data_IF_597003142359
#
_entry.id   IF_597003142359
#
_cell.length_a   1.000
_cell.length_b   1.000
_cell.length_c   1.000
_cell.angle_alpha   90.00
_cell.angle_beta   90.00
_cell.angle_gamma   90.00
#
_symmetry.space_group_name_H-M   'P 1'
#
loop_
_entity.id
_entity.type
_entity.pdbx_description
1 polymer ?
#
# COMPACT_ATOMS: atom_id res chain seq x y z
N UNK A 1 -6.33 -54.25 7.80
CA UNK A 1 -7.98 -54.89 7.75
C UNK A 1 -8.12 -54.56 9.18
N UNK A 2 -9.25 -53.73 9.48
CA UNK A 2 -9.83 -53.57 11.00
C UNK A 2 -9.79 -55.15 11.52
N UNK A 3 -9.92 -55.94 11.02
CA UNK A 3 -9.93 -57.12 11.81
C UNK A 3 -8.11 -58.26 11.82
N UNK A 4 -7.60 -57.49 11.29
CA UNK A 4 -6.22 -57.63 11.67
C UNK A 4 -5.71 -56.86 12.72
N UNK A 5 -5.79 -55.68 12.69
CA UNK A 5 -5.81 -54.28 13.96
C UNK A 5 -6.05 -55.17 15.50
N UNK A 6 -7.34 -55.14 14.92
CA UNK A 6 -8.07 -55.95 16.34
C UNK A 6 -7.01 -57.65 16.74
N UNK A 7 -6.61 -58.63 15.73
CA UNK A 7 -5.46 -59.38 16.17
C UNK A 7 -4.51 -59.10 17.02
N UNK A 8 -3.69 -58.34 16.55
CA UNK A 8 -2.16 -57.78 17.19
C UNK A 8 -2.54 -56.65 18.12
N UNK A 9 -3.94 -56.37 18.50
CA UNK A 9 -4.61 -55.35 19.73
C UNK A 9 -4.34 -54.04 19.22
N UNK A 10 -3.84 -53.33 18.23
CA UNK A 10 -4.01 -52.14 17.85
C UNK A 10 -5.37 -51.42 17.51
N UNK A 11 -5.17 -50.17 17.47
CA UNK A 11 -6.34 -49.26 17.11
C UNK A 11 -6.61 -48.84 15.95
N UNK A 12 -7.81 -49.53 15.19
CA UNK A 12 -7.97 -49.75 13.77
C UNK A 12 -8.26 -47.62 13.20
N UNK A 13 -9.08 -47.48 14.54
CA UNK A 13 -8.75 -45.74 14.10
C UNK A 13 -7.51 -44.78 13.78
N UNK A 14 -6.38 -45.50 13.82
CA UNK A 14 -4.93 -44.84 14.29
C UNK A 14 -4.05 -45.57 13.44
N UNK A 15 -3.26 -44.62 12.95
CA UNK A 15 -2.43 -45.43 11.95
C UNK A 15 -1.49 -45.83 12.49
N UNK A 16 -0.96 -44.98 14.35
CA UNK A 16 0.05 -45.23 15.07
C UNK A 16 -0.44 -45.03 16.42
N UNK A 17 -0.82 -46.55 16.94
CA UNK A 17 -1.48 -47.09 18.28
C UNK A 17 -0.76 -46.10 19.29
N UNK A 18 0.12 -46.69 19.69
CA UNK A 18 1.00 -46.53 20.73
C UNK A 18 1.49 -44.66 21.19
N UNK A 19 1.40 -44.24 19.84
CA UNK A 19 2.14 -42.47 19.45
C UNK A 19 2.89 -41.93 19.30
N UNK A 20 4.01 -43.31 19.15
CA UNK A 20 5.82 -43.15 19.01
C UNK A 20 5.94 -42.20 17.76
N UNK A 21 5.24 -42.31 16.57
CA UNK A 21 5.37 -41.81 15.72
C UNK A 21 5.76 -42.64 14.77
N UNK A 22 5.93 -43.90 14.92
CA UNK A 22 6.20 -44.95 13.80
C UNK A 22 4.56 -45.95 13.98
N UNK A 23 4.69 -46.37 12.34
CA UNK A 23 3.13 -46.78 12.11
C UNK A 23 3.15 -47.50 12.62
N UNK A 24 1.78 -48.40 13.34
CA UNK A 24 1.90 -49.93 13.47
C UNK A 24 2.61 -50.84 12.05
N UNK A 25 1.64 -50.37 11.35
CA UNK A 25 2.66 -51.19 9.89
C UNK A 25 4.16 -50.94 9.85
N UNK A 26 5.08 -50.26 10.00
CA UNK A 26 6.58 -49.64 10.04
C UNK A 26 6.65 -51.12 11.45
N UNK A 27 5.94 -50.68 12.42
CA UNK A 27 6.61 -51.49 13.70
C UNK A 27 6.40 -52.89 13.16
N UNK A 28 5.76 -53.56 12.64
CA UNK A 28 4.90 -54.64 12.44
C UNK A 28 6.55 -55.51 11.36
N UNK A 29 7.35 -54.56 10.54
CA UNK A 29 7.84 -54.62 9.66
C UNK A 29 9.37 -54.73 10.46
N UNK A 30 9.54 -54.38 11.06
CA UNK A 30 10.58 -53.49 12.02
C UNK A 30 10.87 -54.89 13.31
N UNK A 31 9.62 -55.41 13.07
CA UNK A 31 9.55 -56.17 14.70
C UNK A 31 9.69 -55.98 15.90
N UNK A 32 9.43 -54.44 15.95
CA UNK A 32 8.93 -53.96 17.66
C UNK A 32 7.69 -53.75 17.50
N UNK A 33 6.70 -53.26 18.90
CA UNK A 33 5.72 -53.57 19.24
C UNK A 33 4.13 -52.60 19.09
N UNK A 34 3.39 -52.62 18.32
CA UNK A 34 2.71 -51.42 17.93
C UNK A 34 1.65 -51.09 18.64
N UNK A 35 2.34 -51.03 20.61
CA UNK A 35 1.40 -50.89 21.62
C UNK A 35 2.07 -50.63 22.41
N UNK A 36 3.50 -50.41 22.31
CA UNK A 36 4.80 -49.65 23.02
C UNK A 36 5.80 -49.15 22.11
N UNK A 37 5.76 -47.91 23.11
CA UNK A 37 6.26 -46.84 22.31
C UNK A 37 8.15 -47.16 22.55
N UNK A 38 8.39 -48.38 23.49
CA UNK A 38 9.79 -48.14 23.51
C UNK A 38 9.68 -50.40 23.83
N UNK A 39 10.22 -51.12 22.38
CA UNK A 39 9.94 -52.41 22.80
C UNK A 39 10.60 -53.09 23.71
N UNK A 40 12.17 -52.86 23.89
CA UNK A 40 13.06 -53.51 24.23
C UNK A 40 13.10 -52.78 25.69
N UNK A 41 12.74 -52.02 26.14
CA UNK A 41 12.44 -51.03 27.40
C UNK A 41 14.08 -50.46 28.33
N UNK A 42 14.50 -50.28 26.42
CA UNK A 42 15.98 -49.11 27.01
C UNK A 42 15.86 -47.58 27.20
N UNK A 43 14.66 -47.22 27.00
CA UNK A 43 14.28 -45.58 27.21
C UNK A 43 14.28 -45.41 26.12
N UNK A 44 14.37 -45.49 25.00
CA UNK A 44 14.30 -44.86 23.87
C UNK A 44 13.29 -45.45 22.80
N UNK A 45 12.21 -44.70 22.29
CA UNK A 45 11.39 -45.36 21.78
C UNK A 45 11.55 -45.62 20.46
N UNK A 46 11.18 -46.27 19.65
CA UNK A 46 11.35 -47.18 18.52
C UNK A 46 11.37 -46.65 17.45
N UNK A 47 10.73 -45.47 17.00
CA UNK A 47 10.89 -44.17 16.07
C UNK A 47 12.39 -43.67 16.42
N UNK A 48 13.01 -43.64 17.41
CA UNK A 48 14.44 -42.98 17.94
C UNK A 48 15.51 -44.06 17.89
N UNK A 49 14.98 -45.09 18.18
CA UNK A 49 16.20 -46.21 18.57
C UNK A 49 16.73 -46.53 17.27
N UNK A 50 18.43 -47.15 17.07
CA UNK A 50 18.80 -47.34 16.13
C UNK A 50 18.57 -49.39 16.23
N UNK A 51 18.53 -49.24 17.38
CA UNK A 51 18.54 -51.13 18.00
C UNK A 51 17.28 -51.15 18.71
N UNK A 52 15.81 -50.94 18.15
CA UNK A 52 14.72 -51.28 19.02
C UNK A 52 14.51 -52.41 19.67
N UNK A 53 14.89 -53.15 19.26
CA UNK A 53 14.81 -55.28 19.93
C UNK A 53 16.07 -55.19 20.72
N UNK A 54 17.04 -54.59 21.15
CA UNK A 54 18.31 -54.82 21.66
C UNK A 54 19.06 -53.77 22.78
N UNK A 55 18.03 -53.91 24.06
CA UNK A 55 18.52 -52.59 25.09
C UNK A 55 19.97 -52.68 25.43
N UNK A 56 20.63 -53.76 25.05
CA UNK A 56 22.01 -53.75 25.32
C UNK A 56 23.11 -53.00 24.61
N UNK A 57 22.26 -51.79 23.80
CA UNK A 57 23.16 -51.19 22.56
C UNK A 57 22.43 -49.93 22.12
N UNK A 58 21.79 -49.39 23.80
CA UNK A 58 21.79 -48.09 24.15
C UNK A 58 22.54 -46.78 23.62
N UNK A 59 22.55 -46.04 22.73
CA UNK A 59 23.44 -44.44 22.58
C UNK A 59 23.42 -44.14 24.25
N UNK A 60 24.62 -43.78 24.94
CA UNK A 60 25.16 -43.77 25.74
C UNK A 60 26.15 -42.13 25.52
N UNK A 61 25.61 -41.39 24.66
CA UNK A 61 26.27 -39.95 24.57
C UNK A 61 24.81 -39.05 25.12
N UNK A 62 25.92 -37.85 25.77
CA UNK A 62 24.97 -37.00 26.34
C UNK A 62 26.11 -35.77 26.46
N UNK A 63 25.86 -34.64 25.47
CA UNK A 63 27.17 -33.80 24.80
C UNK A 63 26.94 -33.04 26.33
N UNK A 64 26.17 -32.50 26.67
CA UNK A 64 25.92 -31.51 27.81
C UNK A 64 25.81 -31.86 28.89
N UNK A 65 25.72 -33.28 29.38
CA UNK A 65 25.96 -33.75 30.74
C UNK A 65 24.27 -33.60 31.91
N UNK A 66 23.51 -32.88 30.88
CA UNK A 66 22.24 -32.85 31.94
C UNK A 66 21.46 -34.16 32.62
N UNK A 67 21.73 -35.06 31.57
CA UNK A 67 21.78 -36.44 32.26
C UNK A 67 19.94 -37.10 31.36
N UNK A 68 20.03 -36.05 30.26
CA UNK A 68 19.08 -36.79 28.92
C UNK A 68 20.51 -36.71 27.99
N UNK A 69 19.86 -37.65 26.84
CA UNK A 69 20.34 -38.83 25.82
C UNK A 69 20.61 -37.91 25.13
N UNK A 70 21.56 -37.08 23.91
CA UNK A 70 21.51 -36.94 22.40
C UNK A 70 20.28 -36.55 22.04
N UNK A 71 20.19 -38.53 21.78
CA UNK A 71 18.84 -39.30 20.73
C UNK A 71 17.49 -39.17 21.51
N UNK A 72 17.13 -38.21 22.71
CA UNK A 72 15.97 -38.13 22.99
C UNK A 72 15.81 -36.63 23.75
N UNK A 73 17.08 -35.80 23.74
CA UNK A 73 17.47 -34.82 24.22
C UNK A 73 16.89 -33.60 22.87
N UNK A 74 15.84 -32.66 23.72
CA UNK A 74 15.26 -31.68 22.78
C UNK A 74 16.36 -30.37 22.63
N UNK A 75 17.36 -30.75 23.69
CA UNK A 75 18.43 -29.36 23.18
C UNK A 75 19.76 -30.35 23.85
N UNK A 76 20.29 -31.03 23.02
CA UNK A 76 21.55 -31.80 23.00
C UNK A 76 22.91 -30.92 23.31
N UNK A 77 22.76 -29.74 23.31
CA UNK A 77 23.95 -29.45 24.00
C UNK A 77 23.92 -27.64 24.57
N UNK A 78 22.54 -27.80 25.46
CA UNK A 78 22.17 -27.32 26.49
C UNK A 78 21.26 -27.58 27.64
N UNK A 79 22.38 -27.50 28.78
CA UNK A 79 21.34 -28.26 29.61
C UNK A 79 20.15 -28.22 30.22
N UNK A 80 19.21 -29.33 30.14
CA UNK A 80 17.78 -29.10 30.40
C UNK A 80 17.06 -30.09 30.50
N UNK A 81 17.41 -30.38 32.07
CA UNK A 81 16.64 -32.16 32.52
C UNK A 81 15.68 -32.15 32.53
N UNK A 82 14.83 -30.97 32.64
CA UNK A 82 12.99 -31.16 32.11
C UNK A 82 12.44 -31.09 30.98
N UNK A 83 13.74 -31.06 30.06
CA UNK A 83 12.72 -30.92 28.63
C UNK A 83 11.43 -30.32 28.24
N UNK A 84 11.86 -29.32 29.17
CA UNK A 84 10.45 -28.31 28.65
C UNK A 84 10.30 -28.12 27.39
N UNK A 85 9.26 -27.50 26.30
CA UNK A 85 9.08 -27.80 25.11
C UNK A 85 7.50 -27.29 25.44
N UNK A 86 7.75 -25.53 25.53
CA UNK A 86 6.56 -24.86 25.29
C UNK A 86 5.06 -25.33 24.36
N UNK A 87 5.68 -24.90 23.23
CA UNK A 87 5.21 -24.84 21.94
C UNK A 87 5.41 -26.53 21.48
N UNK A 88 5.78 -26.97 21.27
CA UNK A 88 5.92 -28.40 21.12
C UNK A 88 6.48 -28.69 19.35
N UNK A 89 7.42 -27.99 19.12
CA UNK A 89 8.24 -27.82 17.89
C UNK A 89 9.35 -28.72 17.77
N UNK A 90 9.80 -29.45 18.82
CA UNK A 90 10.43 -30.26 18.87
C UNK A 90 11.96 -29.63 19.25
N UNK A 91 12.25 -28.23 19.48
CA UNK A 91 13.13 -27.86 20.19
C UNK A 91 12.71 -27.31 22.04
N UNK A 92 13.61 -27.62 22.27
CA UNK A 92 13.83 -27.10 23.85
C UNK A 92 13.88 -25.74 24.44
N UNK A 93 12.93 -25.25 24.94
CA UNK A 93 12.87 -23.72 26.13
C UNK A 93 14.27 -23.48 25.99
N UNK A 94 15.25 -24.13 26.74
CA UNK A 94 16.86 -23.80 26.69
C UNK A 94 17.41 -23.86 25.70
N UNK A 95 17.05 -24.04 24.29
CA UNK A 95 17.48 -24.00 22.93
C UNK A 95 16.46 -23.20 21.81
N UNK A 96 15.42 -23.25 21.91
CA UNK A 96 14.66 -22.39 21.24
C UNK A 96 14.79 -20.81 21.73
N UNK A 97 14.20 -19.89 20.71
CA UNK A 97 14.78 -18.31 21.30
C UNK A 97 13.20 -17.97 20.93
N UNK A 98 12.28 -18.67 20.80
CA UNK A 98 10.77 -18.19 20.44
C UNK A 98 9.99 -19.24 21.40
N UNK A 99 10.18 -19.55 22.55
CA UNK A 99 9.46 -20.54 23.47
C UNK A 99 7.65 -20.85 23.28
N UNK A 100 6.90 -19.86 22.74
CA UNK A 100 6.21 -20.46 22.72
C UNK A 100 5.64 -19.76 21.36
N UNK A 101 6.07 -19.54 19.95
CA UNK A 101 6.13 -19.89 18.55
C UNK A 101 5.09 -18.74 17.99
N UNK A 102 5.25 -17.49 18.81
CA UNK A 102 4.19 -16.22 18.83
C UNK A 102 5.10 -15.47 17.78
N UNK A 103 5.71 -15.12 17.23
CA UNK A 103 6.92 -14.70 16.44
C UNK A 103 7.50 -13.49 17.37
N UNK A 104 7.25 -13.06 18.49
CA UNK A 104 8.65 -12.77 19.26
C UNK A 104 9.74 -13.47 20.08
N UNK A 105 11.06 -13.20 19.89
CA UNK A 105 11.98 -14.21 20.53
C UNK A 105 11.79 -13.58 21.87
N UNK A 106 12.28 -14.43 22.69
CA UNK A 106 12.26 -14.28 24.22
C UNK A 106 12.97 -12.90 24.99
N UNK A 107 13.73 -12.67 24.02
CA UNK A 107 14.51 -11.36 24.67
C UNK A 107 13.57 -10.53 23.95
N UNK A 108 12.95 -10.19 22.72
CA UNK A 108 11.88 -8.95 22.61
C UNK A 108 10.65 -8.87 23.36
N UNK A 109 10.34 -10.35 23.86
CA UNK A 109 9.32 -10.19 25.04
C UNK A 109 9.41 -9.65 26.18
N UNK A 110 11.04 -9.88 26.84
CA UNK A 110 11.57 -9.52 27.78
C UNK A 110 11.25 -7.83 28.16
N UNK A 111 11.66 -7.72 26.57
CA UNK A 111 11.86 -6.29 26.65
C UNK A 111 10.51 -5.33 26.58
N UNK A 112 9.56 -6.19 25.92
CA UNK A 112 7.98 -5.76 25.95
C UNK A 112 7.39 -6.15 26.93
N UNK A 113 8.24 -6.72 28.08
CA UNK A 113 7.35 -7.33 29.37
C UNK A 113 6.34 -8.51 29.51
N UNK A 114 6.28 -9.25 27.81
CA UNK A 114 5.46 -10.13 27.88
C UNK A 114 6.06 -11.26 28.51
N UNK A 115 5.45 -12.66 28.32
CA UNK A 115 5.98 -13.70 29.03
C UNK A 115 6.10 -14.80 27.93
N UNK A 116 7.57 -14.82 27.71
CA UNK A 116 8.18 -16.22 26.69
C UNK A 116 7.22 -17.37 26.91
N UNK A 117 6.72 -17.45 27.23
CA UNK A 117 5.71 -18.97 27.44
C UNK A 117 4.28 -18.91 27.35
N UNK A 118 4.38 -17.54 26.51
CA UNK A 118 2.09 -17.57 26.55
C UNK A 118 2.97 -16.62 24.99
N UNK A 119 1.71 -17.13 24.00
CA UNK A 119 1.53 -16.47 23.17
C UNK A 119 0.74 -15.41 22.92
N UNK A 120 -0.36 -15.60 24.18
CA UNK A 120 -1.31 -14.34 24.10
C UNK A 120 -0.61 -14.16 26.41
N UNK A 121 -0.05 -12.92 26.20
CA UNK A 121 0.05 -12.78 27.99
C UNK A 121 -0.90 -11.82 28.84
N UNK A 122 -1.69 -11.13 28.02
CA UNK A 122 -2.61 -10.69 28.80
C UNK A 122 -4.45 -11.48 28.35
N UNK A 123 -4.36 -12.21 27.68
CA UNK A 123 -5.51 -13.04 27.27
C UNK A 123 -6.49 -12.49 26.61
N UNK A 124 -6.55 -11.73 26.09
CA UNK A 124 -7.84 -10.84 25.47
C UNK A 124 -8.04 -11.45 24.15
N UNK A 125 -7.27 -12.64 23.59
CA UNK A 125 -7.39 -13.52 22.29
C UNK A 125 -6.66 -12.59 21.23
N UNK A 126 -5.63 -11.94 21.51
CA UNK A 126 -4.71 -11.70 20.15
C UNK A 126 -2.84 -12.23 20.94
N UNK A 127 -2.49 -12.44 19.83
CA UNK A 127 -1.42 -12.55 19.94
C UNK A 127 -0.06 -11.70 20.31
N UNK A 128 1.05 -11.81 21.29
CA UNK A 128 1.76 -10.35 21.76
C UNK A 128 2.06 -9.83 20.58
N UNK A 129 3.06 -11.06 19.67
CA UNK A 129 3.36 -10.05 18.38
C UNK A 129 2.04 -9.22 17.85
N UNK A 130 1.16 -9.27 17.79
CA UNK A 130 0.07 -8.90 16.64
C UNK A 130 -0.88 -8.41 17.92
N UNK A 131 -0.65 -8.08 19.29
CA UNK A 131 -1.37 -7.17 20.18
C UNK A 131 -0.33 -5.59 20.02
N UNK A 132 -1.06 -4.75 19.75
CA UNK A 132 -0.90 -3.45 20.53
C UNK A 132 -0.92 -2.96 21.76
N UNK A 133 -1.57 -3.55 22.74
CA UNK A 133 -1.35 -3.79 24.37
C UNK A 133 -1.74 -5.05 24.83
N UNK A 134 -0.20 -5.81 24.27
CA UNK A 134 -0.30 -7.28 25.06
C UNK A 134 0.20 -7.16 26.57
N UNK A 135 -0.37 -6.04 27.73
CA UNK A 135 -0.23 -6.43 28.67
C UNK A 135 -1.63 -5.47 29.27
N UNK A 136 -2.06 -5.26 28.67
CA UNK A 136 -4.08 -4.66 28.70
C UNK A 136 -5.00 -4.88 28.07
N UNK A 137 -5.51 -6.03 28.98
CA UNK A 137 -6.57 -7.22 28.27
C UNK A 137 -8.15 -5.90 27.83
N UNK A 138 -7.81 -4.57 28.58
CA UNK A 138 -9.21 -3.86 28.04
C UNK A 138 -9.11 -3.09 26.40
N UNK A 139 -7.57 -3.11 26.03
CA UNK A 139 -7.54 -2.62 24.81
C UNK A 139 -7.94 -3.53 23.69
N UNK A 140 -8.15 -4.91 23.55
CA UNK A 140 -8.97 -5.56 22.41
C UNK A 140 -9.69 -4.88 21.54
N UNK A 141 -9.08 -5.15 20.45
CA UNK A 141 -10.21 -4.97 19.25
C UNK A 141 -11.28 -5.19 19.22
N UNK A 142 -12.66 -4.55 19.67
CA UNK A 142 -13.82 -4.89 19.23
C UNK A 142 -14.06 -4.89 18.07
N UNK A 143 -15.43 -5.69 18.10
CA UNK A 143 -16.12 -5.90 16.63
C UNK A 143 -16.14 -4.21 16.18
N UNK A 144 -16.98 -3.63 16.85
CA UNK A 144 -17.42 -1.87 16.67
C UNK A 144 -15.84 -1.27 16.01
N UNK A 145 -14.80 -1.43 16.71
CA UNK A 145 -13.97 -0.67 16.17
C UNK A 145 -13.09 -1.05 15.23
N UNK A 146 -13.08 -2.58 14.90
CA UNK A 146 -12.76 -3.00 13.62
C UNK A 146 -13.72 -2.84 12.54
N UNK A 147 -14.65 -2.66 12.81
CA UNK A 147 -15.78 -2.57 11.71
C UNK A 147 -15.50 -0.74 11.24
N UNK A 148 -15.98 0.43 12.26
CA UNK A 148 -15.27 1.43 11.96
C UNK A 148 -14.19 1.57 11.44
N UNK A 149 -13.05 1.23 11.55
CA UNK A 149 -11.68 1.32 11.14
C UNK A 149 -11.72 0.87 9.71
N UNK A 150 -12.58 -0.73 9.32
CA UNK A 150 -12.51 -0.59 8.12
C UNK A 150 -13.44 -0.10 7.45
N UNK A 151 -14.77 0.36 7.91
CA UNK A 151 -15.82 1.41 6.87
C UNK A 151 -14.91 2.56 6.68
N UNK A 152 -13.78 3.10 7.33
CA UNK A 152 -12.98 4.46 6.87
C UNK A 152 -11.71 3.89 5.84
N UNK A 153 -11.05 2.88 6.14
CA UNK A 153 -9.97 1.99 5.79
C UNK A 153 -10.44 1.40 4.24
N UNK A 154 -11.62 0.82 4.04
CA UNK A 154 -11.98 0.04 2.55
C UNK A 154 -13.07 -0.24 2.38
N UNK A 155 -13.20 -0.24 1.37
CA UNK A 155 -14.95 -0.55 0.55
C UNK A 155 -15.70 -1.03 1.42
N UNK A 156 -15.37 -1.72 2.31
CA UNK A 156 -16.54 -2.68 3.15
C UNK A 156 -15.74 -3.70 4.10
N UNK A 157 -16.13 -4.00 5.40
CA UNK A 157 -15.70 -4.91 5.62
C UNK A 157 -16.53 -6.06 5.10
N UNK A 158 -15.39 -7.23 5.72
CA UNK A 158 -15.55 -8.78 5.46
C UNK A 158 -16.09 -9.47 6.37
N UNK A 159 -16.30 -10.25 6.97
CA UNK A 159 -16.06 -11.23 7.97
C UNK A 159 -14.77 -11.84 8.47
N UNK A 160 -14.08 -12.14 7.26
CA UNK A 160 -12.54 -12.08 7.67
C UNK A 160 -11.55 -11.21 8.09
N UNK A 161 -11.67 -10.13 7.65
CA UNK A 161 -10.81 -8.99 7.67
C UNK A 161 -11.76 -8.27 9.35
N UNK A 162 -12.71 -8.13 9.38
CA UNK A 162 -12.87 -8.51 10.98
C UNK A 162 -12.54 -8.90 12.13
N UNK A 163 -12.69 -10.61 11.71
CA UNK A 163 -12.14 -11.85 12.24
C UNK A 163 -10.64 -11.13 12.47
N UNK A 164 -9.49 -11.10 11.60
CA UNK A 164 -8.16 -10.73 11.32
C UNK A 164 -8.07 -9.71 12.19
N UNK A 165 -8.53 -8.57 11.96
CA UNK A 165 -8.25 -6.99 12.94
C UNK A 165 -8.28 -7.39 14.82
N UNK A 166 -9.86 -8.52 14.34
CA UNK A 166 -9.72 -8.56 16.26
C UNK A 166 -8.77 -9.54 16.58
N UNK A 167 -8.34 -9.97 16.37
CA UNK A 167 -7.11 -10.95 16.49
C UNK A 167 -5.81 -10.73 16.68
N UNK A 168 -5.42 -9.52 15.67
CA UNK A 168 -3.89 -9.52 14.91
C UNK A 168 -4.18 -7.84 15.48
N UNK A 169 -4.97 -7.05 15.55
CA UNK A 169 -4.80 -5.86 16.10
C UNK A 169 -5.10 -4.85 14.82
N UNK A 170 -5.12 -3.57 14.67
CA UNK A 170 -4.91 -2.52 14.14
C UNK A 170 -3.47 -2.29 13.07
N UNK A 171 -3.09 -2.39 13.84
CA UNK A 171 -1.13 -2.14 12.93
C UNK A 171 -1.00 -3.65 12.17
N UNK A 172 -1.64 -4.64 12.54
CA UNK A 172 -1.39 -5.64 11.41
C UNK A 172 -2.10 -5.64 9.94
N UNK A 173 -3.82 -4.69 10.48
CA UNK A 173 -4.19 -4.40 9.10
C UNK A 173 -3.50 -2.66 8.83
N UNK A 174 -3.01 -2.11 9.06
CA UNK A 174 -2.32 -0.98 8.40
C UNK A 174 -1.09 -1.59 7.77
N UNK A 175 -0.23 -2.07 8.44
CA UNK A 175 1.21 -3.27 7.76
C UNK A 175 1.03 -3.93 6.78
N UNK A 176 -0.24 -4.90 7.20
CA UNK A 176 -0.87 -5.52 5.81
C UNK A 176 -0.76 -5.11 4.66
N UNK A 177 -1.73 -3.44 4.60
CA UNK A 177 -1.94 -2.73 3.53
C UNK A 177 -1.15 -1.86 2.94
N UNK A 178 0.36 -1.41 4.17
CA UNK A 178 0.71 -0.74 3.34
C UNK A 178 2.31 -1.82 2.22
N UNK A 179 2.45 -3.20 2.61
CA UNK A 179 3.14 -4.13 2.63
C UNK A 179 2.09 -4.99 1.27
N UNK A 180 1.27 -4.53 0.69
CA UNK A 180 0.25 -5.18 0.10
C UNK A 180 0.70 -5.34 -1.38
N UNK A 181 1.04 -6.18 -2.28
CA UNK A 181 1.38 -6.02 -3.52
C UNK A 181 0.31 -5.15 -4.31
N UNK A 182 0.66 -4.36 -4.85
CA UNK A 182 0.05 -4.00 -5.48
C UNK A 182 0.26 -3.11 -7.34
N UNK A 183 -0.54 -3.04 -8.26
CA UNK A 183 -0.65 -3.13 -9.72
C UNK A 183 0.28 -1.93 -9.74
N UNK A 184 0.63 -0.65 -8.68
CA UNK A 184 0.79 0.79 -9.09
C UNK A 184 2.22 0.52 -8.51
N UNK A 185 3.08 -0.35 -7.75
CA UNK A 185 4.52 -1.02 -7.08
C UNK A 185 5.63 -1.45 -7.67
N UNK A 186 5.23 -2.23 -8.72
CA UNK A 186 5.90 -3.20 -9.46
C UNK A 186 5.47 -4.06 -10.83
N UNK A 187 5.96 -3.78 -11.75
CA UNK A 187 6.17 -4.40 -12.73
C UNK A 187 5.86 -6.16 -13.12
N UNK A 188 5.39 -6.53 -12.31
CA UNK A 188 5.54 -8.23 -12.31
C UNK A 188 4.92 -9.24 -11.29
N UNK A 189 3.93 -8.31 -10.75
CA UNK A 189 2.82 -9.20 -9.76
C UNK A 189 1.65 -9.70 -11.00
N UNK A 190 1.41 -10.10 -12.28
CA UNK A 190 0.41 -10.08 -13.18
C UNK A 190 -0.78 -9.15 -12.92
N UNK A 191 -0.59 -8.24 -11.98
CA UNK A 191 -1.78 -7.13 -11.87
C UNK A 191 -1.16 -5.83 -12.86
N UNK A 192 -2.50 -5.25 -13.17
CA UNK A 192 -2.68 -4.15 -14.17
C UNK A 192 -3.26 -3.29 -13.75
N UNK A 193 -2.31 -1.66 -13.95
CA UNK A 193 -3.03 -0.70 -13.28
C UNK A 193 -4.60 -0.49 -14.12
N UNK A 194 -5.19 0.73 -13.55
CA UNK A 194 -6.46 1.51 -14.22
C UNK A 194 -6.65 1.28 -15.59
N UNK A 195 -5.67 1.98 -15.81
CA UNK A 195 -5.57 2.29 -17.90
C UNK A 195 -5.40 0.77 -18.58
N UNK A 196 -4.32 0.07 -18.03
CA UNK A 196 -3.63 -0.80 -18.56
C UNK A 196 -4.84 -2.31 -18.77
N UNK A 197 -5.60 -2.18 -17.57
CA UNK A 197 -7.10 -3.07 -17.31
C UNK A 197 -7.96 -2.57 -18.61
N UNK A 198 -8.15 -1.66 -18.43
CA UNK A 198 -9.14 -0.74 -19.12
C UNK A 198 -8.94 -1.03 -20.78
N UNK A 199 -7.83 -1.03 -21.38
CA UNK A 199 -7.26 -0.71 -22.69
C UNK A 199 -7.54 -2.69 -22.85
N UNK A 200 -6.74 -3.64 -21.79
CA UNK A 200 -7.13 -5.07 -22.03
C UNK A 200 -8.85 -5.04 -22.09
N UNK A 201 -9.32 -4.87 -21.30
CA UNK A 201 -10.74 -5.00 -21.19
C UNK A 201 -11.76 -3.93 -22.53
N UNK A 202 -11.41 -3.38 -22.79
CA UNK A 202 -11.92 -2.85 -24.25
C UNK A 202 -11.56 -3.58 -25.57
N UNK A 203 -10.44 -4.08 -25.54
CA UNK A 203 -9.92 -5.14 -26.63
C UNK A 203 -10.60 -6.15 -27.49
N UNK A 204 -10.61 -6.97 -25.71
CA UNK A 204 -11.89 -8.11 -25.62
C UNK A 204 -13.20 -7.98 -25.63
N UNK A 205 -13.55 -7.15 -25.10
CA UNK A 205 -15.13 -6.63 -25.05
C UNK A 205 -15.39 -6.38 -26.97
N UNK A 206 -14.54 -5.62 -27.32
CA UNK A 206 -14.61 -5.23 -28.91
C UNK A 206 -13.57 -5.36 -29.65
N UNK A 207 -13.20 -6.80 -30.19
CA UNK A 207 -12.05 -7.14 -31.14
C UNK A 207 -12.16 -7.11 -31.76
N UNK A 208 -12.99 -6.25 -32.80
CA UNK A 208 -13.52 -5.94 -34.02
C UNK A 208 -12.99 -4.39 -34.52
N UNK A 209 -12.84 -3.27 -33.18
CA UNK A 209 -12.88 -2.19 -32.84
C UNK A 209 -10.96 -1.65 -33.27
N UNK A 210 -11.20 -0.55 -33.73
CA UNK A 210 -9.93 -0.01 -33.99
C UNK A 210 -9.57 0.84 -33.02
N UNK A 211 -8.94 0.35 -31.99
CA UNK A 211 -8.68 1.09 -30.67
C UNK A 211 -7.52 1.75 -31.06
N UNK A 212 -6.82 1.30 -31.44
CA UNK A 212 -5.63 1.63 -31.67
C UNK A 212 -5.02 2.20 -33.25
N UNK A 213 -5.83 3.08 -33.75
CA UNK A 213 -5.21 3.59 -35.31
C UNK A 213 -3.86 4.13 -35.40
N UNK A 214 -3.39 4.17 -34.17
CA UNK A 214 -1.63 4.34 -33.81
C UNK A 214 -1.04 4.19 -33.24
N UNK A 215 -0.51 4.59 -32.09
CA UNK A 215 0.61 3.88 -30.63
C UNK A 215 -0.69 4.77 -29.63
N UNK A 216 -1.40 5.44 -30.20
CA UNK A 216 -2.91 6.49 -29.14
C UNK A 216 -3.75 5.13 -29.05
N UNK A 217 -4.31 5.23 -27.55
CA UNK A 217 -5.48 4.32 -27.26
C UNK A 217 -6.65 5.07 -27.76
N UNK A 218 -8.32 4.76 -28.34
CA UNK A 218 -9.16 5.49 -28.62
C UNK A 218 -9.58 6.32 -29.51
N UNK A 219 -8.70 6.22 -30.66
CA UNK A 219 -8.75 7.01 -31.72
C UNK A 219 -9.79 6.57 -32.90
N UNK A 220 -10.36 7.42 -33.05
CA UNK A 220 -10.98 7.57 -34.37
C UNK A 220 -12.23 6.14 -34.32
N UNK A 221 -13.61 6.60 -34.35
CA UNK A 221 -14.48 6.09 -34.07
C UNK A 221 -14.81 4.92 -33.58
N UNK A 222 -14.05 5.28 -31.61
CA UNK A 222 -14.06 4.33 -30.80
C UNK A 222 -15.61 4.57 -29.90
N UNK A 223 -15.27 2.62 -29.09
CA UNK A 223 -16.21 2.93 -28.41
C UNK A 223 -16.75 4.03 -27.54
N UNK A 224 -18.48 4.54 -27.27
CA UNK A 224 -18.63 5.12 -26.68
C UNK A 224 -19.02 4.16 -25.08
N UNK A 225 -18.53 2.95 -25.06
CA UNK A 225 -18.89 2.52 -23.77
C UNK A 225 -17.64 2.29 -22.81
N UNK A 226 -16.15 2.96 -23.91
CA UNK A 226 -15.31 3.07 -22.75
C UNK A 226 -15.20 3.87 -21.86
N UNK A 227 -16.34 4.49 -20.93
CA UNK A 227 -16.70 4.61 -19.66
C UNK A 227 -16.96 3.88 -18.42
N UNK A 228 -18.00 3.04 -19.35
CA UNK A 228 -18.40 1.50 -19.04
C UNK A 228 -17.13 0.65 -18.43
N UNK A 229 -16.22 0.69 -19.46
CA UNK A 229 -15.06 -0.39 -18.98
C UNK A 229 -14.61 0.27 -18.01
N UNK A 230 -14.12 1.56 -17.89
CA UNK A 230 -13.32 2.14 -17.07
C UNK A 230 -14.37 2.08 -15.34
N UNK A 231 -15.19 2.31 -15.51
CA UNK A 231 -16.02 2.07 -14.16
C UNK A 231 -16.10 0.63 -13.73
N UNK A 232 -16.23 -0.03 -14.45
CA UNK A 232 -15.80 -1.68 -14.46
C UNK A 232 -14.48 -2.27 -13.63
N UNK A 233 -13.86 -1.61 -14.25
CA UNK A 233 -12.39 -1.70 -14.22
C UNK A 233 -12.18 -1.35 -12.65
N UNK A 234 -12.66 -0.02 -12.42
CA UNK A 234 -12.58 0.29 -11.22
C UNK A 234 -13.20 -0.23 -9.95
N UNK A 235 -13.84 -1.29 -9.79
CA UNK A 235 -15.03 -1.67 -9.54
C UNK A 235 -14.24 -2.96 -9.30
N UNK A 236 -13.36 -3.75 -10.31
CA UNK A 236 -13.16 -5.19 -10.34
C UNK A 236 -11.29 -4.27 -9.29
N UNK A 237 -10.65 -3.33 -9.10
CA UNK A 237 -9.96 -3.04 -8.69
C UNK A 237 -9.43 -2.71 -7.51
N UNK A 238 -11.13 -2.78 -6.46
CA UNK A 238 -11.70 -1.99 -5.16
C UNK A 238 -11.94 -3.56 -4.48
N UNK A 239 -12.62 -4.16 -5.25
CA UNK A 239 -13.20 -5.20 -4.94
C UNK A 239 -12.67 -6.46 -4.95
N UNK A 240 -12.80 -7.19 -3.52
CA UNK A 240 -11.70 -8.50 -3.36
C UNK A 240 -12.21 -9.35 -4.10
N UNK A 241 -11.45 -10.26 -4.97
CA UNK A 241 -11.97 -10.89 -6.11
C UNK A 241 -11.85 -12.70 -5.35
N UNK A 242 -12.90 -13.16 -5.21
CA UNK A 242 -12.89 -15.08 -4.23
C UNK A 242 -11.98 -15.84 -5.10
N UNK A 243 -11.89 -15.98 -6.55
CA UNK A 243 -10.34 -16.55 -6.78
C UNK A 243 -9.70 -15.82 -7.65
N UNK A 244 -9.22 -14.76 -7.56
CA UNK A 244 -8.50 -13.57 -7.95
C UNK A 244 -7.79 -12.51 -6.32
N UNK A 245 -7.18 -13.48 -5.39
CA UNK A 245 -7.23 -12.86 -4.53
C UNK A 245 -6.01 -11.79 -4.49
N UNK A 246 -5.60 -11.05 -5.08
CA UNK A 246 -4.71 -9.87 -5.77
C UNK A 246 -5.60 -8.73 -6.56
N UNK A 247 -6.39 -8.90 -7.02
CA UNK A 247 -7.26 -7.84 -7.32
C UNK A 247 -8.61 -7.20 -6.10
N UNK A 248 -8.06 -6.02 -5.35
CA UNK A 248 -8.94 -5.25 -4.32
C UNK A 248 -7.75 -5.65 -3.26
N UNK A 249 -6.70 -6.55 -3.29
CA UNK A 249 -5.95 -6.69 -1.73
C UNK A 249 -5.68 -5.46 -1.23
N UNK A 250 -5.27 -4.62 -1.88
CA UNK A 250 -4.95 -3.11 -1.63
C UNK A 250 -5.97 -1.77 -1.17
N UNK A 251 -7.16 -2.74 -0.11
CA UNK A 251 -8.39 -1.61 -0.19
C UNK A 251 -7.85 -0.35 0.36
N UNK A 252 -7.10 -0.13 1.23
CA UNK A 252 -6.46 0.77 1.72
C UNK A 252 -5.48 2.27 0.87
N UNK A 253 -4.87 1.65 -0.43
CA UNK A 253 -4.59 2.21 -1.29
C UNK A 253 -5.38 2.68 -2.33
N UNK A 254 -6.42 1.93 -2.13
CA UNK A 254 -7.51 1.97 -2.98
C UNK A 254 -8.84 3.41 -2.01
N UNK A 255 -8.74 3.23 -1.13
CA UNK A 255 -9.62 4.19 -0.34
C UNK A 255 -8.97 5.57 -0.58
N UNK A 256 -7.54 5.76 -0.18
CA UNK A 256 -6.89 6.84 -0.38
C UNK A 256 -6.72 7.62 -1.83
N UNK A 257 -6.62 6.59 -2.52
CA UNK A 257 -6.97 7.03 -3.92
C UNK A 257 -8.09 7.79 -4.06
N UNK A 258 -9.24 6.96 -4.04
CA UNK A 258 -10.90 7.47 -3.91
C UNK A 258 -10.87 9.08 -3.28
N UNK A 259 -9.85 9.24 -1.91
CA UNK A 259 -10.04 10.15 -1.15
C UNK A 259 -9.44 11.18 -2.11
N UNK A 260 -8.05 10.96 -2.59
CA UNK A 260 -7.87 11.91 -3.56
C UNK A 260 -8.36 12.47 -4.51
N UNK A 261 -9.61 11.38 -5.18
CA UNK A 261 -10.13 12.28 -6.72
C UNK A 261 -10.78 12.64 -6.05
N UNK A 262 -11.49 12.97 -4.69
CA UNK A 262 -12.68 13.70 -4.30
C UNK A 262 -12.00 15.32 -3.92
N UNK A 263 -10.84 15.04 -3.60
CA UNK A 263 -9.98 16.51 -3.24
C UNK A 263 -9.34 17.10 -4.67
N UNK A 264 -9.08 16.36 -5.53
CA UNK A 264 -7.82 16.73 -6.83
C UNK A 264 -8.82 16.50 -7.82
N UNK A 265 -10.02 16.99 -7.95
CA UNK A 265 -11.28 16.63 -8.75
C UNK A 265 -10.70 16.33 -10.27
N UNK A 266 -11.26 16.47 -10.67
CA UNK A 266 -11.63 16.58 -12.69
C UNK A 266 -12.98 15.67 -13.06
N UNK A 267 -13.15 16.12 -14.25
CA UNK A 267 -14.54 15.42 -14.70
C UNK A 267 -14.72 14.55 -16.24
N UNK A 268 -15.40 13.92 -16.25
CA UNK A 268 -16.27 13.14 -17.42
C UNK A 268 -16.56 13.77 -18.69
N UNK A 269 -16.83 14.84 -18.24
CA UNK A 269 -17.62 15.89 -19.33
C UNK A 269 -16.84 16.99 -20.24
N UNK A 270 -17.67 17.15 -20.73
CA UNK A 270 -16.95 18.36 -21.60
C UNK A 270 -16.00 17.66 -23.07
N UNK A 271 -14.35 18.47 -22.96
CA UNK A 271 -13.63 17.82 -23.54
C UNK A 271 -12.89 16.46 -23.15
N UNK A 272 -13.48 16.09 -21.72
CA UNK A 272 -13.10 14.54 -21.19
C UNK A 272 -14.26 13.90 -21.58
N UNK A 273 -15.00 14.02 -22.31
CA UNK A 273 -16.00 12.78 -22.29
C UNK A 273 -15.69 11.89 -23.34
N UNK A 274 -15.48 10.66 -22.58
CA UNK A 274 -15.55 9.51 -23.72
C UNK A 274 -13.66 8.95 -24.14
N UNK A 275 -13.26 9.64 -22.72
CA UNK A 275 -11.61 9.93 -22.43
C UNK A 275 -11.51 9.63 -21.42
N UNK A 276 -11.84 7.98 -21.28
CA UNK A 276 -11.94 6.81 -20.35
C UNK A 276 -10.39 6.65 -19.69
N UNK A 277 -9.38 6.57 -20.87
CA UNK A 277 -8.01 6.48 -20.92
C UNK A 277 -7.26 7.73 -20.10
N UNK A 278 -7.69 9.10 -20.45
CA UNK A 278 -7.23 10.12 -19.38
C UNK A 278 -7.89 9.81 -18.03
N UNK A 279 -8.79 9.53 -17.79
CA UNK A 279 -9.33 9.21 -16.47
C UNK A 279 -8.40 8.26 -15.78
N UNK A 280 -8.73 7.14 -16.61
CA UNK A 280 -7.89 5.94 -15.87
C UNK A 280 -6.20 6.28 -15.49
N UNK A 281 -5.26 6.87 -16.31
CA UNK A 281 -4.28 7.57 -15.92
C UNK A 281 -4.47 8.52 -15.37
N UNK A 282 -5.22 9.19 -14.77
CA UNK A 282 -5.19 10.21 -14.07
C UNK A 282 -5.82 9.47 -12.44
N UNK A 283 -6.02 8.10 -12.54
CA UNK A 283 -6.77 7.63 -10.88
C UNK A 283 -5.38 6.76 -10.76
N UNK A 284 -4.49 6.37 -11.84
CA UNK A 284 -3.48 5.28 -11.40
C UNK A 284 -2.18 6.46 -11.11
N UNK A 285 -2.17 7.70 -11.34
CA UNK A 285 -1.32 8.84 -10.39
C UNK A 285 -1.65 8.67 -9.20
N UNK A 286 -3.28 8.78 -8.73
CA UNK A 286 -3.61 8.76 -7.00
C UNK A 286 -3.00 7.75 -6.61
N UNK A 287 -3.32 6.57 -7.39
CA UNK A 287 -3.42 5.06 -6.72
C UNK A 287 -1.53 4.84 -6.00
N UNK A 288 -0.83 5.21 -7.51
CA UNK A 288 0.59 5.10 -6.64
C UNK A 288 1.24 6.00 -5.67
N UNK A 289 0.58 7.10 -6.30
CA UNK A 289 1.29 8.07 -4.76
C UNK A 289 0.43 7.87 -3.45
N UNK A 290 -0.89 7.19 -3.18
CA UNK A 290 -1.57 7.05 -2.58
C UNK A 290 -0.73 7.07 -1.03
N UNK A 291 0.22 6.07 -0.81
CA UNK A 291 1.30 5.87 0.54
C UNK A 291 2.09 7.21 0.06
N UNK A 292 2.72 7.53 -1.14
CA UNK A 292 3.68 8.80 -1.35
C UNK A 292 3.74 10.19 -0.91
N UNK A 293 4.05 11.20 -0.92
CA UNK A 293 4.91 12.25 -1.09
C UNK A 293 3.55 13.44 -1.84
N UNK A 294 3.11 14.02 -0.97
CA UNK A 294 1.97 14.96 -1.63
C UNK A 294 2.69 16.05 -2.69
N UNK A 295 3.82 16.35 -2.54
CA UNK A 295 4.29 16.96 -3.39
C UNK A 295 4.58 16.73 -4.66
N UNK A 296 5.26 15.31 -4.81
CA UNK A 296 5.16 14.65 -6.23
C UNK A 296 3.78 14.13 -6.69
N UNK A 297 2.74 14.10 -6.03
CA UNK A 297 1.44 13.51 -6.45
C UNK A 297 0.84 15.54 -6.88
N UNK A 298 1.36 16.42 -6.89
CA UNK A 298 1.09 17.30 -7.29
C UNK A 298 1.70 17.69 -8.58
N UNK A 299 3.09 17.47 -8.68
CA UNK A 299 4.13 17.12 -9.40
C UNK A 299 2.99 16.49 -10.98
N UNK A 300 2.72 15.43 -10.34
CA UNK A 300 2.38 14.49 -11.60
C UNK A 300 0.68 14.73 -11.97
N UNK A 301 -0.04 15.46 -11.16
CA UNK A 301 -1.29 15.98 -11.25
C UNK A 301 -1.42 17.22 -12.27
N UNK A 302 0.08 18.04 -11.80
CA UNK A 302 -0.09 18.95 -12.55
C UNK A 302 0.40 18.79 -14.16
N UNK A 303 0.98 17.66 -14.58
CA UNK A 303 1.26 17.24 -15.81
C UNK A 303 0.20 16.15 -16.60
N UNK A 304 -0.99 15.99 -15.68
CA UNK A 304 -1.65 15.16 -16.44
C UNK A 304 -2.34 15.41 -17.39
N UNK A 305 -3.29 15.00 -18.45
CA UNK A 305 -3.71 15.63 -19.51
C UNK A 305 -5.17 15.72 -18.52
N UNK A 306 -5.46 15.16 -18.30
CA UNK A 306 -6.72 15.44 -17.55
C UNK A 306 -7.29 16.36 -16.85
N UNK A 307 -6.22 16.97 -15.97
CA UNK A 307 -6.11 18.04 -14.43
C UNK A 307 -5.63 19.63 -15.97
N UNK A 308 -4.67 18.82 -16.71
CA UNK A 308 -4.56 19.75 -17.99
C UNK A 308 -5.58 20.20 -18.55
N UNK A 309 -6.73 19.82 -18.91
CA UNK A 309 -8.11 19.89 -19.64
C UNK A 309 -8.79 20.32 -18.90
N UNK A 310 -9.05 19.78 -18.01
CA UNK A 310 -10.01 20.36 -17.02
C UNK A 310 -9.89 21.47 -16.12
N UNK A 311 -8.98 22.17 -16.28
CA UNK A 311 -8.11 23.31 -15.40
C UNK A 311 -7.65 24.14 -15.84
N UNK A 312 -7.82 24.21 -17.83
CA UNK A 312 -7.60 24.74 -18.86
C UNK A 312 -6.14 25.56 -19.07
N UNK A 313 -5.39 24.63 -17.94
CA UNK A 313 -3.51 25.22 -18.33
C UNK A 313 -2.57 24.00 -19.51
N UNK A 314 -3.67 23.10 -20.07
CA UNK A 314 -3.06 22.78 -21.31
C UNK A 314 -2.97 23.74 -22.39
N UNK A 315 -2.09 23.76 -22.96
CA UNK A 315 -1.86 24.89 -24.35
C UNK A 315 -1.74 25.85 -23.56
N UNK A 316 -1.47 26.59 -22.17
CA UNK A 316 -1.82 27.54 -21.94
C UNK A 316 -0.35 28.71 -22.41
N UNK A 317 -0.84 29.72 -23.05
CA UNK A 317 -0.21 30.23 -24.26
C UNK A 317 0.48 31.54 -22.88
N UNK A 318 1.91 31.67 -23.69
CA UNK A 318 2.27 33.24 -22.89
C UNK A 318 1.95 34.04 -23.42
N UNK A 319 1.94 35.58 -22.56
CA UNK A 319 1.23 36.73 -22.84
C UNK A 319 1.90 37.11 -24.47
N UNK A 320 1.16 37.56 -24.89
CA UNK A 320 0.77 38.90 -25.86
C UNK A 320 0.50 39.84 -25.43
N UNK A 321 1.68 41.02 -25.55
CA UNK A 321 1.41 42.43 -25.31
C UNK A 321 0.86 43.06 -26.61
N UNK A 322 0.99 42.36 -27.98
CA UNK A 322 0.68 43.19 -29.04
C UNK A 322 -1.49 42.74 -29.28
N UNK A 323 -1.60 41.84 -28.81
CA UNK A 323 -3.11 41.36 -28.58
C UNK A 323 -3.55 41.40 -27.41
N UNK A 324 -3.25 41.60 -26.40
CA UNK A 324 -3.36 41.85 -25.13
C UNK A 324 -3.77 40.39 -24.34
N UNK A 325 -3.19 39.64 -24.66
CA UNK A 325 -3.46 38.06 -23.89
C UNK A 325 -2.44 38.16 -22.76
N UNK A 326 -2.99 36.99 -22.17
CA UNK A 326 -2.16 36.65 -20.53
C UNK A 326 -2.29 34.99 -20.65
N UNK A 327 -1.32 34.52 -19.67
CA UNK A 327 -1.60 33.14 -19.18
C UNK A 327 -2.88 33.30 -18.66
N UNK A 328 -3.82 31.69 -18.64
CA UNK A 328 -4.90 31.72 -18.24
C UNK A 328 -4.47 31.41 -16.63
N UNK A 329 -5.27 31.94 -15.49
CA UNK A 329 -4.54 31.85 -14.54
C UNK A 329 -5.45 30.82 -13.51
N UNK A 330 -6.23 29.86 -14.36
CA UNK A 330 -7.20 29.28 -13.70
C UNK A 330 -6.78 28.05 -13.07
N UNK A 331 -5.84 27.34 -13.57
CA UNK A 331 -5.09 26.09 -12.63
C UNK A 331 -4.00 26.83 -11.54
N UNK A 332 -3.49 27.69 -11.66
CA UNK A 332 -2.78 28.58 -11.24
C UNK A 332 -3.67 29.17 -9.61
N UNK A 333 -4.52 29.42 -9.73
CA UNK A 333 -5.66 29.56 -8.88
C UNK A 333 -5.68 28.66 -8.06
N UNK A 334 -6.27 27.95 -8.64
CA UNK A 334 -6.78 26.58 -8.19
C UNK A 334 -5.58 25.76 -7.40
N UNK A 335 -4.45 25.30 -7.74
CA UNK A 335 -3.29 24.84 -7.33
C UNK A 335 -3.00 25.48 -5.62
N UNK A 336 -2.87 26.77 -5.84
CA UNK A 336 -2.33 27.75 -4.48
C UNK A 336 -3.75 27.81 -3.61
N UNK A 337 -5.35 27.93 -4.15
CA UNK A 337 -6.57 27.79 -3.08
C UNK A 337 -6.66 26.76 -3.01
N UNK A 338 -7.18 25.75 -3.45
CA UNK A 338 -7.88 24.45 -3.61
C UNK A 338 -6.95 23.17 -2.96
N UNK A 339 -5.60 23.56 -3.92
CA UNK A 339 -5.01 22.12 -3.49
C UNK A 339 -3.83 22.14 -2.85
N UNK A 340 -3.25 22.97 -2.30
CA UNK A 340 -2.17 23.44 -1.33
C UNK A 340 -2.72 24.42 -0.23
N UNK A 341 -2.60 25.47 -0.63
CA UNK A 341 -2.21 26.64 1.29
C UNK A 341 -3.93 27.21 1.45
N UNK A 342 -4.93 27.13 0.49
CA UNK A 342 -6.20 27.56 1.06
C UNK A 342 -6.60 29.38 0.93
N UNK A 343 -7.43 29.63 1.10
CA UNK A 343 -7.50 31.27 1.12
C UNK A 343 -7.08 32.13 1.78
N UNK A 344 -6.72 31.34 3.35
CA UNK A 344 -6.53 32.23 4.23
C UNK A 344 -5.56 31.44 4.93
N UNK A 345 -4.33 32.03 5.89
CA UNK A 345 -3.77 31.50 6.69
C UNK A 345 -4.05 31.57 7.74
N UNK A 346 -3.83 29.90 8.58
CA UNK A 346 -4.29 29.44 9.85
C UNK A 346 -2.93 29.59 10.85
N UNK A 347 -3.67 29.71 12.02
CA UNK A 347 -2.72 29.35 13.47
C UNK A 347 -2.17 27.83 13.35
N UNK A 348 -1.16 27.59 14.11
CA UNK A 348 -0.43 26.04 13.98
C UNK A 348 -1.72 25.17 15.01
N UNK A 349 -3.06 25.49 15.58
CA UNK A 349 -4.04 24.54 15.77
C UNK A 349 -4.78 24.82 14.76
N UNK A 350 -4.94 25.33 13.74
CA UNK A 350 -5.94 25.20 12.77
C UNK A 350 -6.95 26.57 12.62
N UNK A 351 -7.15 26.85 14.09
CA UNK A 351 -8.02 27.76 13.60
C UNK A 351 -7.60 29.27 12.48
N UNK A 352 -8.42 30.22 11.99
CA UNK A 352 -8.05 31.28 11.93
C UNK A 352 -7.36 31.98 12.05
N UNK A 353 -5.93 32.59 11.35
CA UNK A 353 -5.51 33.30 11.58
C UNK A 353 -6.21 35.09 11.21
N UNK A 354 -6.02 35.87 12.63
CA UNK A 354 -6.42 37.16 12.31
C UNK A 354 -5.67 38.32 12.39
N UNK A 355 -4.52 38.27 13.17
CA UNK A 355 -3.24 39.48 13.59
C UNK A 355 -1.94 38.99 13.07
N UNK A 356 -1.84 38.39 12.50
CA UNK A 356 -0.41 37.64 11.33
C UNK A 356 0.28 37.00 12.09
N UNK A 357 0.19 36.42 13.71
CA UNK A 357 0.95 35.55 14.17
C UNK A 357 0.15 33.94 14.52
N UNK A 358 0.82 33.25 13.55
CA UNK A 358 0.31 31.96 13.94
C UNK A 358 0.46 31.22 15.38
N UNK A 359 0.75 31.99 15.92
CA UNK A 359 1.10 31.17 17.81
C UNK A 359 0.37 31.85 18.61
N UNK A 360 -0.32 33.07 18.04
CA UNK A 360 -1.41 33.78 18.89
C UNK A 360 -2.87 33.01 18.94
N UNK A 361 -3.14 32.17 20.01
CA UNK A 361 -4.47 31.89 20.00
C UNK A 361 -5.09 31.66 21.22
N UNK A 362 -6.31 32.65 21.45
CA UNK A 362 -7.31 33.12 20.28
C UNK A 362 -6.66 34.24 20.43
N UNK A 363 -6.51 34.48 19.01
CA UNK A 363 -5.97 35.56 18.06
C UNK A 363 -6.82 37.09 18.61
N UNK A 364 -6.41 38.35 18.82
CA UNK A 364 -6.53 39.36 18.68
C UNK A 364 -7.66 40.68 17.54
N UNK A 365 -7.12 39.78 16.27
CA UNK A 365 -7.80 40.69 15.27
C UNK A 365 -9.08 40.09 14.77
N UNK A 366 -9.54 40.71 13.79
CA UNK A 366 -10.96 40.27 13.55
C UNK A 366 -10.92 39.94 12.13
N UNK A 367 -9.66 40.20 11.16
CA UNK A 367 -9.95 40.16 9.59
C UNK A 367 -9.23 38.90 9.39
N UNK A 368 -9.38 38.27 8.08
CA UNK A 368 -8.72 37.12 7.67
C UNK A 368 -7.75 37.55 7.11
N UNK A 369 -6.39 36.93 7.49
CA UNK A 369 -5.13 37.61 6.52
C UNK A 369 -5.56 36.44 5.11
N UNK A 370 -5.27 36.94 4.07
CA UNK A 370 -4.91 36.08 2.69
C UNK A 370 -3.61 35.70 2.90
N UNK A 371 -3.43 34.29 2.15
CA UNK A 371 -2.53 33.09 2.14
C UNK A 371 -1.85 33.74 0.99
N UNK A 372 -1.88 34.66 -0.25
CA UNK A 372 -1.86 34.86 -1.18
C UNK A 372 -1.92 36.35 -1.85
N UNK A 373 -1.70 36.86 -2.86
CA UNK A 373 -2.10 37.99 -3.82
C UNK A 373 -2.79 37.54 -5.02
N UNK A 374 -2.56 38.40 -5.57
CA UNK A 374 -3.51 38.27 -7.12
C UNK A 374 -1.97 38.39 -7.94
N UNK A 375 -0.91 38.61 -7.56
CA UNK A 375 0.40 38.90 -8.22
C UNK A 375 0.78 37.45 -8.16
N UNK A 376 0.83 36.51 -6.83
CA UNK A 376 1.20 35.19 -6.43
C UNK A 376 -0.02 34.03 -7.78
N UNK A 377 -0.83 34.55 -8.05
CA UNK A 377 -1.30 33.70 -9.25
C UNK A 377 -0.71 34.06 -10.45
N UNK A 378 -1.01 35.77 -10.86
CA UNK A 378 -0.41 35.93 -11.90
C UNK A 378 1.19 35.25 -12.43
N UNK A 379 2.28 35.42 -11.56
CA UNK A 379 3.52 34.87 -11.59
C UNK A 379 3.70 33.22 -11.66
N UNK A 380 2.66 32.49 -11.30
CA UNK A 380 2.74 31.38 -11.22
C UNK A 380 1.89 31.01 -12.07
N UNK A 381 1.00 31.49 -12.69
CA UNK A 381 0.46 31.48 -14.32
C UNK A 381 1.48 31.46 -15.79
N UNK A 382 2.45 31.72 -14.80
CA UNK A 382 3.55 31.88 -16.10
C UNK A 382 4.10 30.83 -15.83
N UNK A 383 4.68 30.51 -15.11
CA UNK A 383 4.86 28.80 -14.77
C UNK A 383 4.54 27.69 -15.22
N UNK A 384 2.57 28.08 -15.78
CA UNK A 384 2.26 27.08 -16.13
C UNK A 384 1.64 27.34 -17.86
N UNK A 385 2.61 28.18 -18.26
CA UNK A 385 2.54 27.95 -19.34
C UNK A 385 3.53 26.86 -20.09
N UNK A 386 3.44 26.69 -21.93
CA UNK A 386 4.29 26.10 -22.55
C UNK A 386 3.93 24.20 -22.53
N UNK A 387 3.01 24.02 -21.37
CA UNK A 387 2.63 22.68 -21.37
C UNK A 387 1.57 22.48 -22.21
N UNK A 388 1.73 21.23 -23.22
CA UNK A 388 0.52 20.43 -23.85
C UNK A 388 0.59 19.22 -24.11
N UNK A 389 -0.43 18.90 -23.96
CA UNK A 389 -0.76 16.65 -24.49
C UNK A 389 0.35 16.21 -25.20
N UNK A 390 1.14 15.01 -25.49
CA UNK A 390 2.16 14.36 -25.99
C UNK A 390 1.20 14.58 -27.43
N UNK A 391 1.94 14.43 -28.42
CA UNK A 391 1.89 14.19 -29.49
C UNK A 391 0.94 14.61 -30.42
N UNK A 392 0.77 16.14 -29.97
CA UNK A 392 -0.25 17.05 -29.91
C UNK A 392 -0.15 17.68 -31.46
N UNK A 393 -1.08 17.70 -32.17
CA UNK A 393 -0.66 18.58 -33.40
C UNK A 393 -0.60 19.93 -34.15
N UNK A 394 -0.83 20.75 -32.92
CA UNK A 394 -0.66 21.91 -32.97
C UNK A 394 -0.58 22.71 -31.28
N UNK A 395 0.08 23.28 -30.70
CA UNK A 395 -0.31 23.72 -29.59
C UNK A 395 -1.06 24.46 -29.08
N UNK A 396 -1.56 24.00 -28.11
CA UNK A 396 -3.26 24.74 -27.51
C UNK A 396 -4.55 24.22 -28.30
N UNK A 397 -4.46 23.27 -29.36
CA UNK A 397 -5.25 22.77 -29.88
C UNK A 397 -5.75 21.45 -28.81
N UNK A 398 -6.79 21.12 -28.13
CA UNK A 398 -7.22 19.96 -27.77
C UNK A 398 -7.47 18.85 -28.77
N UNK A 399 -6.28 18.45 -29.08
CA UNK A 399 -6.86 16.97 -30.14
C UNK A 399 -6.92 15.61 -29.80
N UNK A 400 -8.43 15.46 -29.73
CA UNK A 400 -8.91 14.24 -29.36
C UNK A 400 -8.86 12.85 -29.67
N UNK A 401 -7.97 12.97 -31.21
CA UNK A 401 -7.76 11.85 -32.02
C UNK A 401 -6.45 11.51 -32.45
N UNK A 402 -5.57 12.54 -31.80
CA UNK A 402 -4.11 12.44 -32.26
C UNK A 402 -3.30 12.27 -31.03
N UNK A 403 -3.48 13.24 -30.16
CA UNK A 403 -2.61 13.33 -28.70
C UNK A 403 -2.91 12.27 -27.99
N UNK A 404 -1.80 12.09 -27.43
CA UNK A 404 -1.91 11.11 -26.44
C UNK A 404 -2.43 11.28 -25.13
N UNK A 405 -3.69 11.05 -24.23
CA UNK A 405 -3.90 11.25 -23.19
C UNK A 405 -3.81 10.33 -21.87
N UNK A 406 -2.90 9.58 -22.41
CA UNK A 406 -2.55 8.13 -21.48
C UNK A 406 -1.04 8.62 -21.00
N UNK A 407 -0.56 9.11 -21.04
CA UNK A 407 0.90 10.14 -20.56
C UNK A 407 1.01 11.58 -19.90
N UNK A 408 2.02 11.76 -18.95
CA UNK A 408 1.79 13.11 -19.00
C UNK A 408 2.09 14.13 -20.09
N UNK A 409 1.69 15.31 -20.00
CA UNK A 409 1.95 16.71 -20.98
C UNK A 409 3.33 16.42 -21.25
N UNK A 410 3.30 16.98 -22.34
CA UNK A 410 4.94 17.57 -22.82
C UNK A 410 5.46 19.14 -22.40
N UNK A 411 6.62 19.73 -22.38
CA UNK A 411 6.95 20.77 -21.71
C UNK A 411 7.30 21.37 -23.69
N UNK A 412 6.99 22.25 -24.07
CA UNK A 412 7.05 23.06 -25.02
C UNK A 412 7.96 24.43 -25.11
N UNK A 413 9.23 24.65 -24.97
CA UNK A 413 10.10 25.68 -24.15
C UNK A 413 9.58 26.76 -25.23
N UNK A 414 9.68 26.82 -26.16
CA UNK A 414 9.16 27.68 -27.48
C UNK A 414 8.00 28.60 -27.24
N UNK A 415 6.82 27.61 -26.18
CA UNK A 415 5.64 28.46 -25.93
C UNK A 415 5.55 28.63 -24.42
N UNK A 416 6.37 28.55 -23.70
CA UNK A 416 6.61 29.06 -22.35
C UNK A 416 7.37 30.60 -22.23
N UNK A 417 6.48 31.28 -20.94
CA UNK A 417 7.09 32.23 -20.99
C UNK A 417 8.44 32.99 -21.04
N UNK A 418 8.23 33.82 -21.72
CA UNK A 418 10.32 34.55 -21.38
C UNK A 418 9.97 35.81 -20.45
N UNK A 419 10.21 36.13 -19.64
CA UNK A 419 10.36 37.38 -18.82
C UNK A 419 11.68 38.24 -19.48
N UNK A 420 12.92 37.57 -20.05
CA UNK A 420 13.87 38.47 -20.51
C UNK A 420 13.70 38.63 -21.95
N UNK A 421 12.59 38.09 -22.66
CA UNK A 421 12.49 38.85 -23.80
C UNK A 421 11.40 39.78 -23.77
N UNK A 422 10.95 39.77 -22.93
CA UNK A 422 9.70 40.74 -22.77
C UNK A 422 10.40 42.00 -21.92
N UNK A 423 11.56 42.09 -21.60
CA UNK A 423 12.41 42.76 -20.60
C UNK A 423 12.13 43.06 -19.72
N UNK A 424 11.68 41.84 -18.67
CA UNK A 424 11.92 41.24 -17.11
C UNK A 424 13.02 40.85 -16.76
N UNK A 425 13.17 39.96 -15.64
CA UNK A 425 14.34 40.01 -14.84
C UNK A 425 14.76 37.92 -15.35
N UNK A 426 13.75 38.02 -15.48
CA UNK A 426 13.84 36.06 -16.18
C UNK A 426 13.39 35.52 -14.63
N UNK A 427 12.55 35.87 -13.60
CA UNK A 427 12.40 35.24 -12.77
C UNK A 427 10.92 35.25 -12.23
N UNK A 428 10.47 34.79 -11.13
CA UNK A 428 9.30 34.38 -11.10
C UNK A 428 9.10 34.46 -8.93
N UNK A 429 8.19 35.71 -8.98
CA UNK A 429 8.25 35.92 -7.33
C UNK A 429 6.49 35.44 -6.86
N UNK A 430 7.09 33.79 -6.19
CA UNK A 430 5.57 33.61 -5.67
C UNK A 430 5.82 33.83 -3.92
N UNK A 431 4.62 33.75 -3.26
CA UNK A 431 4.91 33.83 -1.65
C UNK A 431 6.16 34.71 -1.20
N UNK A 432 6.82 35.48 -1.57
CA UNK A 432 7.78 36.04 -1.34
C UNK A 432 9.15 35.30 -1.60
N UNK A 433 9.55 34.09 -2.32
CA UNK A 433 10.15 33.61 -2.56
C UNK A 433 10.52 33.79 -4.70
N UNK A 434 11.97 34.34 -4.80
CA UNK A 434 11.89 34.19 -6.12
C UNK A 434 13.00 33.10 -6.55
N UNK A 435 12.42 32.55 -7.87
CA UNK A 435 13.46 31.86 -8.50
C UNK A 435 13.29 31.37 -10.15
N UNK A 436 13.83 31.46 -11.14
CA UNK A 436 14.40 31.68 -12.33
C UNK A 436 13.30 30.72 -13.06
N UNK A 437 12.46 31.40 -13.90
CA UNK A 437 11.11 31.15 -14.43
C UNK A 437 11.89 29.74 -15.23
N UNK A 438 12.35 29.49 -16.13
CA UNK A 438 12.85 28.41 -16.39
C UNK A 438 13.86 27.19 -15.71
N UNK A 439 13.91 27.18 -14.38
CA UNK A 439 14.63 26.39 -13.71
C UNK A 439 13.80 25.13 -13.75
N UNK A 440 15.10 24.36 -12.90
CA UNK A 440 14.60 22.99 -13.30
C UNK A 440 15.20 21.49 -14.34
N UNK A 441 14.68 20.33 -14.06
CA UNK A 441 15.17 19.18 -15.04
C UNK A 441 14.78 19.80 -16.34
N UNK A 442 13.41 19.98 -16.25
CA UNK A 442 12.42 20.65 -17.59
C UNK A 442 12.36 21.92 -17.86
N UNK A 443 13.01 22.02 -17.29
CA UNK A 443 13.38 24.15 -17.92
C UNK A 443 12.14 24.88 -18.07
N UNK A 444 11.33 24.44 -16.96
CA UNK A 444 9.68 25.19 -16.99
C UNK A 444 9.32 25.58 -15.62
N UNK A 445 10.15 25.36 -14.50
CA UNK A 445 10.03 26.21 -13.04
C UNK A 445 9.04 25.79 -12.53
N UNK A 446 8.33 24.97 -12.94
CA UNK A 446 7.16 23.94 -12.28
C UNK A 446 7.39 23.16 -10.98
N UNK A 447 8.61 22.40 -11.02
CA UNK A 447 8.90 22.03 -9.90
C UNK A 447 9.39 22.86 -8.73
N UNK A 448 10.23 23.98 -8.55
CA UNK A 448 10.51 25.50 -8.26
C UNK A 448 9.01 25.79 -7.70
N UNK A 449 8.33 25.84 -8.51
CA UNK A 449 6.78 26.48 -8.29
C UNK A 449 6.39 25.85 -7.21
N UNK A 450 6.32 24.33 -7.06
CA UNK A 450 5.55 23.23 -6.43
C UNK A 450 6.16 23.16 -5.12
N UNK A 451 7.47 23.19 -5.04
CA UNK A 451 8.18 23.57 -3.81
C UNK A 451 8.03 24.77 -3.01
N UNK A 452 8.02 25.74 -3.52
CA UNK A 452 7.37 26.80 -2.66
C UNK A 452 6.06 26.47 -2.08
N UNK A 453 4.93 26.06 -3.04
CA UNK A 453 3.96 26.05 -2.44
C UNK A 453 4.13 24.84 -1.20
N UNK A 454 4.94 23.44 -1.61
CA UNK A 454 4.51 22.31 -0.93
C UNK A 454 5.84 23.13 0.57
N UNK A 455 6.41 23.58 0.58
CA UNK A 455 7.11 24.53 1.82
C UNK A 455 6.35 25.74 2.29
N UNK A 456 5.19 26.14 2.19
CA UNK A 456 4.45 26.89 2.70
C UNK A 456 4.35 26.90 4.31
N UNK A 457 4.18 27.24 5.06
CA UNK A 457 3.67 27.10 6.14
C UNK A 457 1.99 27.03 7.16
N UNK A 458 2.07 27.79 6.17
CA UNK A 458 0.11 27.54 6.14
C UNK A 458 -0.25 25.92 4.91
#
# INVERSE_FOLDING_TARGET
SDTEELAIRTNPLLSDTDGDTLSDSAEISQGTSPTKKDTDNDGINDNKDTYPLDASNTPTTDTDSDGVRDVIDNCPSTENEDQLDTDKDSLGNACDTDDDNDTLSDTEEVNKGTNPLLSDTDNDGSDDAADDFPLDPSKVTTLEKAHHLLLQTSFGPTETLLNNIMSKGVNWWVDSQLNAPSAYDHNGDQHQTHLQRLIQLAVLAEPDTEFFASSVFNQKSASVLTDDYQMSVWWENVLEHPKNTAHGSDQLRQRVAYALSQLLVTSSQDLLTRRAESLAFYYDILAQNAFGNYRQLLSEVSRSPAMGIYLSHQGNSKADLVNATRPDENFAREVIQLFTIGLYELNVNGSANRDNDPNTYPDAGTDLVPSYTQTDVEELAKVMTGWDLSDNPKYGLTSLVKADLSKFMTFIPEQHEDEIAEGGDGNVSLLGTSFALNSGTDGSGLDSALDVLFNHTN
#
